data_IF_629918622813
#
_entry.id   IF_629918622813
#
_cell.length_a   1.000
_cell.length_b   1.000
_cell.length_c   1.000
_cell.angle_alpha   90.00
_cell.angle_beta   90.00
_cell.angle_gamma   90.00
#
_symmetry.space_group_name_H-M   'P 1'
#
loop_
_entity.id
_entity.type
_entity.pdbx_description
1 polymer ?
#
# COMPACT_ATOMS: atom_id res chain seq x y z
N UNK A 1 14.12 14.98 -2.21
CA UNK A 1 13.23 14.08 -0.87
C UNK A 1 12.17 14.47 -1.95
N UNK A 2 11.81 13.28 -2.72
CA UNK A 2 10.56 13.12 -3.62
C UNK A 2 9.71 11.72 -3.12
N UNK A 3 8.59 12.14 -2.52
CA UNK A 3 8.06 11.15 -2.43
C UNK A 3 7.07 10.59 -4.30
N UNK A 4 6.56 9.53 -4.04
CA UNK A 4 5.52 9.44 -5.34
C UNK A 4 4.01 10.03 -4.56
N UNK A 5 3.39 10.40 -6.25
CA UNK A 5 1.72 11.13 -5.72
C UNK A 5 0.92 10.06 -5.59
N UNK A 6 -0.23 10.66 -4.42
CA UNK A 6 -1.04 9.72 -3.67
C UNK A 6 -1.77 8.91 -5.45
N UNK A 7 -2.14 7.73 -5.20
CA UNK A 7 -3.30 7.31 -6.35
C UNK A 7 -4.79 8.32 -5.82
N UNK A 8 -5.27 8.87 -6.89
CA UNK A 8 -6.40 9.47 -7.02
C UNK A 8 -7.76 8.79 -6.79
N UNK A 9 -8.40 9.68 -5.92
CA UNK A 9 -10.06 8.97 -5.35
C UNK A 9 -10.47 8.24 -6.58
N UNK A 10 -10.90 7.26 -6.39
CA UNK A 10 -11.72 5.96 -7.73
C UNK A 10 -10.65 5.13 -8.58
N UNK A 11 -9.98 5.28 -8.38
CA UNK A 11 -8.64 4.30 -8.57
C UNK A 11 -9.09 3.12 -8.44
N UNK A 12 -9.24 1.88 -9.01
CA UNK A 12 -9.63 0.67 -9.02
C UNK A 12 -8.33 -0.30 -8.33
N UNK A 13 -8.29 -0.97 -7.73
CA UNK A 13 -7.01 -2.21 -7.37
C UNK A 13 -8.03 -4.05 -7.48
N UNK A 14 -6.64 -4.52 -7.92
CA UNK A 14 -7.25 -5.78 -7.71
C UNK A 14 -8.14 -6.30 -9.17
N UNK A 15 -8.21 -6.25 -9.56
CA UNK A 15 -9.11 -5.97 -10.50
C UNK A 15 -10.45 -5.79 -10.47
N UNK A 16 -10.76 -4.41 -9.85
CA UNK A 16 -11.85 -3.67 -8.99
C UNK A 16 -12.49 -3.84 -7.89
N UNK A 17 -12.06 -5.21 -7.17
CA UNK A 17 -12.26 -5.80 -5.86
C UNK A 17 -12.34 -4.33 -4.85
N UNK A 18 -11.14 -3.46 -5.19
CA UNK A 18 -10.48 -2.02 -4.46
C UNK A 18 -10.88 -0.81 -4.93
N UNK A 19 -11.75 -0.04 -4.44
CA UNK A 19 -12.40 1.33 -5.27
C UNK A 19 -11.49 2.21 -3.64
N UNK A 20 -10.17 3.07 -4.37
CA UNK A 20 -10.18 4.25 -3.36
C UNK A 20 -11.03 5.03 -3.18
N UNK A 21 -10.99 5.78 -2.41
CA UNK A 21 -11.76 6.58 -1.84
C UNK A 21 -11.15 8.03 -1.54
N UNK A 22 -9.85 8.21 -0.77
CA UNK A 22 -8.83 9.32 -0.12
C UNK A 22 -8.31 8.63 0.45
N UNK A 23 -6.80 9.25 0.75
CA UNK A 23 -5.97 9.42 1.07
C UNK A 23 -5.85 9.88 2.77
N UNK A 24 -6.02 8.63 3.94
CA UNK A 24 -5.88 8.83 5.08
C UNK A 24 -4.81 8.77 5.39
N UNK A 25 -3.45 9.05 5.37
CA UNK A 25 -2.20 9.45 5.98
C UNK A 25 -1.35 9.23 4.60
N UNK A 26 -0.46 10.15 4.85
CA UNK A 26 1.19 10.05 3.97
C UNK A 26 2.20 10.27 4.92
N UNK A 27 3.24 9.23 4.57
CA UNK A 27 4.25 9.01 5.23
C UNK A 27 5.48 8.90 4.38
N UNK A 28 7.09 8.94 5.07
CA UNK A 28 8.23 8.94 4.10
C UNK A 28 8.22 7.71 3.95
N UNK A 29 7.31 6.59 4.04
CA UNK A 29 7.39 5.34 3.64
C UNK A 29 6.48 4.15 3.21
N UNK A 30 5.13 4.96 3.24
CA UNK A 30 3.79 4.73 2.56
C UNK A 30 2.72 5.53 2.97
N UNK A 31 1.72 5.17 1.65
CA UNK A 31 0.10 5.88 1.74
C UNK A 31 -0.18 5.29 2.39
N UNK A 32 -1.61 6.06 2.95
CA UNK A 32 -2.61 5.15 3.56
C UNK A 32 -3.92 5.34 2.97
N UNK A 33 -4.45 4.56 2.43
CA UNK A 33 -5.69 5.00 1.97
C UNK A 33 -7.11 4.49 2.25
N UNK A 34 -8.16 5.18 2.38
CA UNK A 34 -9.59 4.77 2.56
C UNK A 34 -10.19 3.92 1.15
N UNK A 35 -10.60 2.92 1.59
CA UNK A 35 -11.12 1.97 0.06
C UNK A 35 -12.15 1.10 0.61
N UNK A 36 -13.20 1.44 -0.36
CA UNK A 36 -14.19 -0.26 -0.37
C UNK A 36 -13.45 -0.91 -1.24
N UNK A 37 -14.14 -2.29 -0.28
CA UNK A 37 -13.84 -3.51 -0.72
C UNK A 37 -15.57 -3.94 -1.39
N UNK A 38 -15.47 -3.61 -2.41
CA UNK A 38 -16.96 -3.73 -3.49
C UNK A 38 -17.45 -5.30 -3.22
N UNK A 39 -16.76 -6.31 -3.06
CA UNK A 39 -17.10 -7.70 -2.97
C UNK A 39 -18.01 -7.78 -1.56
N UNK A 40 -16.74 -7.18 -0.96
CA UNK A 40 -17.20 -7.56 0.86
C UNK A 40 -18.22 -6.57 0.90
N UNK A 41 -18.15 -5.67 0.64
CA UNK A 41 -19.37 -4.19 0.58
C UNK A 41 -18.91 -3.61 2.43
N UNK A 42 -17.67 -3.89 2.44
CA UNK A 42 -16.68 -2.87 4.00
C UNK A 42 -15.79 -2.15 3.25
N UNK A 43 -15.68 -1.25 4.42
CA UNK A 43 -14.82 0.30 4.34
C UNK A 43 -13.57 -0.97 5.12
N UNK A 44 -12.06 -0.34 4.23
CA UNK A 44 -10.58 -0.91 4.58
C UNK A 44 -9.75 0.36 4.62
N UNK A 45 -8.34 -0.12 5.22
CA UNK A 45 -7.29 0.84 5.05
C UNK A 45 -6.75 0.12 3.80
N UNK A 46 -6.10 0.37 3.08
CA UNK A 46 -4.71 0.12 2.10
C UNK A 46 -3.74 0.91 2.06
N UNK A 47 -2.76 -0.12 2.38
CA UNK A 47 -1.36 0.66 2.96
C UNK A 47 0.20 0.30 1.89
N UNK A 48 -0.25 1.43 1.04
CA UNK A 48 1.02 0.87 -0.30
C UNK A 48 2.25 1.51 0.32
N UNK A 49 2.97 0.34 0.16
CA UNK A 49 4.48 0.80 -0.15
C UNK A 49 5.12 1.95 -1.05
N UNK A 50 5.46 3.37 -0.57
CA UNK A 50 5.97 4.29 -1.17
C UNK A 50 6.75 4.87 -0.22
N UNK A 51 8.32 4.69 -0.50
CA UNK A 51 9.21 5.09 0.21
C UNK A 51 9.64 6.31 -0.61
N UNK A 52 10.50 7.31 0.42
CA UNK A 52 11.17 8.40 -0.31
C UNK A 52 12.27 7.96 -1.15
N UNK A 53 12.21 8.45 -2.36
CA UNK A 53 13.15 8.35 -3.59
C UNK A 53 12.38 7.32 -4.35
N UNK A 54 11.28 7.10 -4.99
CA UNK A 54 10.48 6.80 -5.25
C UNK A 54 9.49 7.73 -6.06
N UNK A 55 9.49 7.51 -7.30
CA UNK A 55 8.04 7.87 -8.05
C UNK A 55 7.25 6.94 -9.03
N UNK A 56 6.11 7.46 -8.75
CA UNK A 56 4.83 7.04 -9.77
C UNK A 56 5.12 6.71 -11.06
N UNK A 57 4.98 5.78 -11.77
CA UNK A 57 4.69 6.22 -13.52
C UNK A 57 3.84 6.19 -13.78
N UNK A 58 3.30 6.24 -15.31
CA UNK A 58 1.81 6.12 -15.68
C UNK A 58 1.07 5.11 -15.60
N UNK A 59 1.16 4.15 -15.15
CA UNK A 59 0.69 2.91 -14.90
C UNK A 59 0.66 2.49 -13.70
N UNK A 60 0.71 3.88 -12.75
CA UNK A 60 0.52 3.92 -11.59
C UNK A 60 0.99 2.69 -10.65
N UNK A 61 2.56 2.33 -11.14
CA UNK A 61 3.51 2.01 -10.54
C UNK A 61 4.47 2.46 -9.92
N UNK A 62 4.97 2.12 -8.55
CA UNK A 62 5.73 2.83 -7.84
C UNK A 62 7.61 2.12 -7.99
N UNK A 63 8.02 2.87 -8.86
CA UNK A 63 9.52 2.77 -8.70
C UNK A 63 10.85 3.34 -8.13
N UNK A 64 11.53 2.68 -7.70
CA UNK A 64 12.90 3.69 -6.86
C UNK A 64 13.29 4.73 -7.99
N UNK A 65 13.80 5.66 -7.70
CA UNK A 65 14.61 6.65 -8.60
C UNK A 65 15.80 6.92 -7.61
N UNK A 66 16.02 7.08 -6.24
CA UNK A 66 17.21 7.36 -5.86
C UNK A 66 17.11 6.28 -4.73
N UNK A 67 16.53 4.98 -4.77
CA UNK A 67 17.03 4.02 -4.03
C UNK A 67 17.54 2.55 -4.84
N UNK A 68 19.49 2.10 -4.16
CA UNK A 68 19.46 1.08 -4.92
C UNK A 68 18.69 -0.29 -4.96
N UNK A 69 18.54 -0.88 -6.28
CA UNK A 69 17.36 -1.86 -6.61
C UNK A 69 17.37 -2.86 -5.32
N UNK A 70 18.12 -3.32 -4.71
CA UNK A 70 18.98 -4.38 -2.98
C UNK A 70 18.07 -3.77 -2.26
N UNK A 71 18.12 -2.32 -2.35
CA UNK A 71 17.65 -1.42 -0.71
C UNK A 71 16.23 -1.50 -0.63
N UNK A 72 15.72 -1.66 -2.07
CA UNK A 72 14.53 -1.29 -2.08
C UNK A 72 13.74 -2.91 -2.43
N UNK A 73 14.16 -3.24 -2.67
CA UNK A 73 14.14 -4.99 -2.71
C UNK A 73 13.82 -5.51 -0.87
N UNK A 74 15.17 -5.10 -0.12
CA UNK A 74 15.01 -6.04 1.29
C UNK A 74 13.70 -4.86 1.88
N UNK A 75 13.69 -3.20 1.46
CA UNK A 75 12.27 -2.48 1.91
C UNK A 75 11.00 -3.06 1.87
N UNK A 76 10.73 -3.63 0.34
CA UNK A 76 9.50 -4.39 0.31
C UNK A 76 9.68 -5.50 0.33
N UNK A 77 10.94 -6.57 0.73
CA UNK A 77 10.44 -7.77 1.67
C UNK A 77 10.23 -7.58 3.40
N UNK A 78 10.38 -6.55 3.78
CA UNK A 78 9.99 -6.13 5.25
C UNK A 78 9.03 -5.82 5.07
N UNK A 79 8.25 -5.15 4.16
CA UNK A 79 6.82 -4.86 4.75
C UNK A 79 5.74 -5.45 4.12
N UNK A 80 6.35 -7.17 3.22
CA UNK A 80 5.01 -7.83 3.76
C UNK A 80 5.71 -8.85 4.60
N UNK A 81 6.79 -9.36 5.02
CA UNK A 81 7.07 -9.94 6.27
C UNK A 81 6.09 -9.42 7.47
N UNK A 82 6.30 -8.35 7.84
CA UNK A 82 5.28 -7.20 8.45
C UNK A 82 4.04 -7.76 8.32
N UNK A 83 3.53 -7.65 7.64
CA UNK A 83 1.75 -7.75 6.95
C UNK A 83 1.54 -9.36 7.04
N UNK A 84 2.93 -10.38 7.00
CA UNK A 84 2.40 -11.78 7.10
C UNK A 84 2.36 -12.26 8.90
N UNK A 85 3.21 -11.46 9.62
CA UNK A 85 3.68 -11.48 10.69
C UNK A 85 2.22 -11.22 11.74
N UNK A 86 1.84 -9.83 11.12
CA UNK A 86 0.63 -9.17 12.03
C UNK A 86 -0.56 -9.80 11.32
N UNK A 87 -0.96 -10.92 10.31
CA UNK A 87 -2.17 -11.69 10.12
C UNK A 87 -2.02 -12.45 10.53
N UNK A 88 -0.83 -13.45 11.44
CA UNK A 88 -0.68 -14.53 12.08
C UNK A 88 -1.56 -14.31 13.79
N UNK A 89 -1.48 -12.47 14.26
CA UNK A 89 -2.32 -12.38 15.37
C UNK A 89 -3.71 -11.66 15.52
N UNK A 90 -4.36 -12.34 16.55
CA UNK A 90 -5.75 -12.39 16.64
C UNK A 90 -6.01 -11.94 18.08
N UNK A 91 -6.06 -10.42 18.10
CA UNK A 91 -6.55 -9.80 19.05
C UNK A 91 -7.24 -8.95 18.70
N UNK A 92 -8.05 -7.87 19.28
CA UNK A 92 -9.29 -6.90 19.12
C UNK A 92 -8.25 -5.85 19.21
N UNK A 93 -7.47 -5.30 19.46
CA UNK A 93 -6.11 -4.20 19.48
C UNK A 93 -5.35 -4.38 18.68
N UNK A 94 -5.53 -5.26 17.76
CA UNK A 94 -4.54 -5.57 16.30
C UNK A 94 -5.28 -5.66 15.29
N UNK A 95 -4.69 -4.78 14.27
CA UNK A 95 -5.23 -4.56 12.96
C UNK A 95 -5.71 -5.63 12.08
N UNK A 96 -6.44 -6.00 11.99
CA UNK A 96 -6.94 -7.69 10.97
C UNK A 96 -5.71 -7.14 9.34
N UNK A 97 -5.27 -7.90 8.73
CA UNK A 97 -4.55 -8.25 7.28
C UNK A 97 -5.33 -8.75 6.93
N UNK A 98 -6.53 -8.47 5.30
CA UNK A 98 -7.49 -9.00 4.86
C UNK A 98 -6.44 -9.68 3.96
N UNK A 99 -6.07 -8.99 3.06
CA UNK A 99 -5.20 -9.13 1.93
C UNK A 99 -3.76 -8.52 1.65
N UNK A 100 -3.00 -8.77 0.67
CA UNK A 100 -1.65 -8.69 0.05
C UNK A 100 -1.82 -8.82 -1.39
N UNK A 101 -1.22 -7.20 -1.58
CA UNK A 101 -1.34 -7.06 -3.11
C UNK A 101 0.03 -6.89 -3.46
N UNK A 102 0.44 -8.02 -4.51
CA UNK A 102 1.81 -7.88 -4.91
C UNK A 102 1.58 -7.65 -6.38
N UNK A 103 1.85 -6.37 -7.10
CA UNK A 103 1.91 -5.72 -8.22
C UNK A 103 2.86 -6.94 -9.07
#
# INVERSE_FOLDING_TARGET
MKTAAPLPAGTLLANGRYQLQQVLGQGGFAITYLALDTQLKRTVAIKELCPQGCLRDAHNQVAPITLPPDQFAQIRQRFVEEAQLVAQLNHPGIVRIYDVLLG
#
